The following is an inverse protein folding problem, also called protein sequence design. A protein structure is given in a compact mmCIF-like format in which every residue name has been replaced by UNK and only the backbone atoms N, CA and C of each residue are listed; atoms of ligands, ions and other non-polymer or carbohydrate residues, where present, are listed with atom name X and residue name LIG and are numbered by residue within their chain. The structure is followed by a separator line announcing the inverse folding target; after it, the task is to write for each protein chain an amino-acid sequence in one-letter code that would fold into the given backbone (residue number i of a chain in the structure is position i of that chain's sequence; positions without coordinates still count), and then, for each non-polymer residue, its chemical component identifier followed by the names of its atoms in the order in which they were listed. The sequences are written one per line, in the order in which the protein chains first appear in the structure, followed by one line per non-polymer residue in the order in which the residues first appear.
data_IF_339054553829
#
_entry.id   IF_339054553829
#
_cell.length_a   1.000
_cell.length_b   1.000
_cell.length_c   1.000
_cell.angle_alpha   90.00
_cell.angle_beta   90.00
_cell.angle_gamma   90.00
#
_symmetry.space_group_name_H-M   'P 1'
#
loop_
_entity.id
_entity.type
_entity.pdbx_description
1 polymer ?
2 polymer ?
3 non-polymer ?
4 water ?
#
loop_
_entity_poly.entity_id
_entity_poly.type
_entity_poly.pdbx_seq_one_letter_code
_entity_poly.pdbx_strand_id
2 'polyribonucleotide' 'AAAAAAAAAAAAAAA' ?
#
# COMPACT_ATOMS: atom_id res chain seq x y z
N UNK A 7 -6.31 8.72 -28.65
CA UNK A 7 -7.61 8.18 -29.01
C UNK A 7 -7.63 6.69 -28.73
N UNK A 8 -6.48 6.21 -28.28
CA UNK A 8 -6.33 4.82 -27.91
C UNK A 8 -6.83 4.63 -26.47
N UNK A 9 -7.78 3.72 -26.29
CA UNK A 9 -8.52 3.55 -25.04
C UNK A 9 -8.04 2.29 -24.36
N UNK A 10 -7.80 2.37 -23.05
CA UNK A 10 -7.26 1.30 -22.21
C UNK A 10 -8.13 1.19 -20.97
N UNK A 11 -7.86 0.17 -20.15
CA UNK A 11 -8.46 0.14 -18.81
C UNK A 11 -7.35 -0.18 -17.83
N UNK A 12 -7.55 0.21 -16.58
CA UNK A 12 -6.55 0.00 -15.54
C UNK A 12 -7.13 0.32 -14.17
N UNK A 13 -6.23 0.55 -13.21
CA UNK A 13 -6.59 0.61 -11.79
C UNK A 13 -5.84 1.75 -11.14
N UNK A 14 -6.55 2.59 -10.39
CA UNK A 14 -5.86 3.71 -9.73
C UNK A 14 -4.79 3.15 -8.82
N UNK A 15 -3.55 3.64 -8.97
CA UNK A 15 -2.43 3.16 -8.16
C UNK A 15 -1.89 4.19 -7.20
N UNK A 16 -1.91 5.47 -7.56
CA UNK A 16 -1.33 6.55 -6.78
C UNK A 16 -2.24 7.76 -6.88
N UNK A 17 -2.47 8.45 -5.77
CA UNK A 17 -3.24 9.69 -5.77
C UNK A 17 -2.46 10.77 -5.03
N UNK A 18 -2.13 11.85 -5.73
CA UNK A 18 -1.45 13.03 -5.20
C UNK A 18 -2.48 14.16 -5.17
N UNK A 19 -2.01 15.40 -4.97
CA UNK A 19 -2.97 16.47 -4.69
C UNK A 19 -3.84 16.78 -5.89
N UNK A 20 -3.26 16.87 -7.09
CA UNK A 20 -4.02 17.22 -8.27
C UNK A 20 -3.66 16.32 -9.45
N UNK A 21 -3.04 15.18 -9.19
CA UNK A 21 -2.68 14.24 -10.24
C UNK A 21 -2.48 12.88 -9.59
N UNK A 22 -2.43 11.84 -10.41
CA UNK A 22 -2.17 10.52 -9.89
C UNK A 22 -1.62 9.62 -10.98
N UNK A 23 -1.55 8.32 -10.67
CA UNK A 23 -1.06 7.32 -11.63
C UNK A 23 -2.04 6.16 -11.71
N UNK A 24 -2.19 5.63 -12.91
CA UNK A 24 -3.04 4.46 -13.18
C UNK A 24 -2.14 3.27 -13.49
N UNK A 25 -2.36 2.15 -12.79
CA UNK A 25 -1.70 0.89 -13.12
C UNK A 25 -2.38 0.25 -14.34
N UNK A 26 -1.57 -0.18 -15.30
CA UNK A 26 -2.13 -0.73 -16.52
C UNK A 26 -2.84 -2.06 -16.25
N UNK A 27 -3.63 -2.45 -17.25
CA UNK A 27 -4.40 -3.70 -17.17
C UNK A 27 -3.48 -4.87 -16.86
N UNK A 28 -2.31 -4.93 -17.50
CA UNK A 28 -1.38 -6.04 -17.31
C UNK A 28 -0.58 -5.91 -16.03
N UNK A 29 -0.73 -4.79 -15.31
CA UNK A 29 -0.06 -4.58 -14.02
C UNK A 29 1.45 -4.43 -14.16
N UNK A 30 1.91 -3.94 -15.32
CA UNK A 30 3.33 -3.86 -15.60
C UNK A 30 3.86 -2.46 -15.83
N UNK A 31 3.04 -1.43 -15.67
CA UNK A 31 3.45 -0.06 -15.93
C UNK A 31 2.39 0.85 -15.33
N UNK A 32 2.71 2.13 -15.19
CA UNK A 32 1.76 3.12 -14.72
C UNK A 32 1.70 4.27 -15.71
N UNK A 33 0.57 4.99 -15.67
CA UNK A 33 0.29 6.10 -16.59
C UNK A 33 -0.13 7.30 -15.74
N UNK A 34 0.45 8.46 -16.06
CA UNK A 34 0.15 9.70 -15.35
C UNK A 34 -1.20 10.23 -15.77
N UNK A 35 -1.95 10.80 -14.83
CA UNK A 35 -3.11 11.60 -15.23
C UNK A 35 -3.26 12.79 -14.30
N UNK A 36 -3.59 13.92 -14.89
CA UNK A 36 -3.92 15.11 -14.14
C UNK A 36 -5.41 15.12 -13.82
N UNK A 37 -5.77 15.63 -12.64
CA UNK A 37 -7.17 15.51 -12.21
C UNK A 37 -8.13 16.32 -13.08
N UNK A 38 -7.63 17.32 -13.83
CA UNK A 38 -8.50 18.03 -14.75
C UNK A 38 -9.03 17.13 -15.84
N UNK A 39 -8.36 15.99 -16.08
CA UNK A 39 -8.77 15.03 -17.10
C UNK A 39 -9.51 13.82 -16.54
N UNK A 40 -9.90 13.88 -15.26
CA UNK A 40 -10.75 12.85 -14.68
C UNK A 40 -12.21 13.29 -14.82
N UNK A 41 -13.06 12.39 -15.32
CA UNK A 41 -14.47 12.69 -15.57
C UNK A 41 -15.29 12.39 -14.32
N UNK A 42 -15.03 13.21 -13.30
CA UNK A 42 -15.75 13.07 -12.05
C UNK A 42 -15.05 13.88 -10.97
N UNK A 43 -15.50 13.64 -9.74
CA UNK A 43 -14.93 14.29 -8.56
C UNK A 43 -13.77 13.42 -8.08
N UNK A 44 -12.52 13.90 -8.17
CA UNK A 44 -11.38 13.04 -7.81
C UNK A 44 -11.32 12.68 -6.34
N UNK A 45 -12.03 13.40 -5.45
CA UNK A 45 -12.03 13.03 -4.05
C UNK A 45 -12.67 11.67 -3.83
N UNK A 46 -13.44 11.18 -4.80
CA UNK A 46 -14.10 9.89 -4.67
C UNK A 46 -13.33 8.75 -5.34
N UNK A 47 -12.18 9.05 -5.94
CA UNK A 47 -11.31 8.00 -6.46
C UNK A 47 -10.56 7.36 -5.31
N UNK A 48 -10.54 6.03 -5.28
CA UNK A 48 -9.79 5.31 -4.27
C UNK A 48 -8.76 4.44 -4.97
N UNK A 49 -7.70 4.09 -4.23
CA UNK A 49 -6.69 3.17 -4.76
C UNK A 49 -7.35 1.86 -5.13
N UNK A 50 -6.96 1.32 -6.29
CA UNK A 50 -7.53 0.11 -6.80
C UNK A 50 -8.73 0.30 -7.69
N UNK A 51 -9.30 1.49 -7.76
CA UNK A 51 -10.51 1.71 -8.52
C UNK A 51 -10.33 1.42 -10.01
N UNK A 52 -11.28 0.70 -10.59
CA UNK A 52 -11.24 0.38 -12.02
C UNK A 52 -11.60 1.61 -12.84
N UNK A 53 -10.81 1.90 -13.87
CA UNK A 53 -11.01 3.08 -14.71
C UNK A 53 -10.78 2.71 -16.15
N UNK A 54 -11.39 3.50 -17.04
CA UNK A 54 -11.09 3.50 -18.46
C UNK A 54 -10.39 4.80 -18.79
N UNK A 55 -9.37 4.77 -19.64
CA UNK A 55 -8.65 5.99 -19.94
C UNK A 55 -8.22 5.98 -21.39
N UNK A 56 -7.95 7.18 -21.89
CA UNK A 56 -7.46 7.39 -23.25
C UNK A 56 -6.07 8.01 -23.19
N UNK A 57 -5.15 7.51 -24.02
CA UNK A 57 -3.82 8.12 -24.03
C UNK A 57 -3.86 9.44 -24.78
N UNK A 58 -3.07 10.40 -24.30
CA UNK A 58 -3.05 11.71 -24.92
C UNK A 58 -2.32 11.69 -26.25
N UNK A 70 3.36 8.84 -22.52
CA UNK A 70 2.18 9.67 -22.70
C UNK A 70 1.32 9.67 -21.44
N UNK A 71 0.64 10.76 -21.17
CA UNK A 71 -0.32 10.80 -20.06
C UNK A 71 -1.68 10.31 -20.53
N UNK A 72 -2.54 10.08 -19.56
CA UNK A 72 -3.92 9.66 -19.82
C UNK A 72 -4.85 10.85 -19.76
N UNK A 73 -5.92 10.77 -20.55
CA UNK A 73 -6.99 11.74 -20.48
C UNK A 73 -8.30 10.99 -20.45
N UNK A 74 -9.39 11.74 -20.30
CA UNK A 74 -10.72 11.17 -20.34
C UNK A 74 -10.80 9.97 -19.40
N UNK A 75 -10.26 10.15 -18.19
CA UNK A 75 -10.24 9.05 -17.24
C UNK A 75 -11.64 8.92 -16.67
N UNK A 76 -12.20 7.71 -16.72
CA UNK A 76 -13.61 7.48 -16.42
C UNK A 76 -13.69 6.35 -15.40
N UNK A 77 -14.50 6.53 -14.37
CA UNK A 77 -14.74 5.46 -13.42
C UNK A 77 -15.61 4.37 -14.04
N UNK A 78 -15.28 3.11 -13.75
CA UNK A 78 -16.08 1.97 -14.20
C UNK A 78 -16.79 1.34 -13.02
N UNK A 79 -17.91 0.65 -13.26
CA UNK A 79 -18.57 -0.08 -12.17
C UNK A 79 -17.63 -1.13 -11.57
N UNK A 80 -17.80 -1.39 -10.28
CA UNK A 80 -16.94 -2.35 -9.61
C UNK A 80 -17.09 -3.70 -10.29
N UNK A 81 -15.97 -4.42 -10.40
CA UNK A 81 -15.89 -5.73 -11.02
C UNK A 81 -16.14 -5.68 -12.53
N UNK A 82 -15.86 -4.53 -13.15
CA UNK A 82 -15.98 -4.40 -14.60
C UNK A 82 -14.87 -5.14 -15.33
N UNK A 83 -13.66 -5.11 -14.77
CA UNK A 83 -12.46 -5.58 -15.46
C UNK A 83 -12.21 -7.01 -15.03
N UNK A 84 -12.33 -7.99 -15.93
CA UNK A 84 -12.05 -9.39 -15.55
C UNK A 84 -10.61 -9.57 -15.07
N UNK A 85 -10.43 -10.44 -14.08
CA UNK A 85 -9.11 -10.72 -13.54
C UNK A 85 -8.93 -12.21 -13.39
N UNK A 86 -7.68 -12.69 -13.29
CA UNK A 86 -7.45 -14.14 -13.15
C UNK A 86 -8.11 -14.69 -11.89
N UNK A 87 -8.50 -15.96 -11.94
CA UNK A 87 -8.98 -16.61 -10.71
C UNK A 87 -7.87 -16.67 -9.68
N UNK A 88 -8.26 -16.51 -8.43
CA UNK A 88 -7.33 -16.64 -7.32
C UNK A 88 -7.37 -18.07 -6.79
N UNK A 89 -6.20 -18.69 -6.73
CA UNK A 89 -6.12 -20.11 -6.36
C UNK A 89 -6.35 -20.28 -4.85
N UNK A 90 -6.76 -21.48 -4.46
CA UNK A 90 -7.06 -21.69 -3.05
C UNK A 90 -5.80 -21.76 -2.19
N UNK A 91 -5.99 -21.44 -0.90
CA UNK A 91 -5.01 -21.55 0.19
C UNK A 91 -4.02 -20.39 0.22
N UNK A 92 -3.54 -20.07 1.42
CA UNK A 92 -2.61 -18.96 1.59
C UNK A 92 -1.17 -19.47 1.68
N UNK A 93 -0.23 -18.55 1.45
CA UNK A 93 1.20 -18.82 1.54
C UNK A 93 1.87 -17.71 2.33
N UNK A 94 2.98 -18.04 2.99
CA UNK A 94 3.86 -17.02 3.55
C UNK A 94 4.98 -16.69 2.57
N UNK A 95 5.27 -15.41 2.41
CA UNK A 95 6.32 -14.99 1.52
C UNK A 95 7.08 -13.81 2.11
N UNK A 96 8.12 -13.39 1.41
CA UNK A 96 8.88 -12.22 1.79
C UNK A 96 8.95 -11.27 0.60
N UNK A 97 8.79 -9.97 0.86
CA UNK A 97 8.88 -8.99 -0.22
C UNK A 97 10.34 -8.84 -0.64
N UNK A 98 10.61 -9.06 -1.93
CA UNK A 98 11.95 -8.85 -2.47
C UNK A 98 12.12 -7.49 -3.11
N UNK A 99 11.02 -6.87 -3.56
CA UNK A 99 11.07 -5.58 -4.21
C UNK A 99 9.71 -4.92 -4.01
N UNK A 100 9.66 -3.65 -3.64
CA UNK A 100 8.38 -2.96 -3.48
C UNK A 100 7.76 -2.63 -4.82
N UNK A 101 6.49 -2.24 -4.77
CA UNK A 101 5.82 -1.66 -5.91
C UNK A 101 6.44 -0.29 -6.20
N UNK A 102 6.51 0.05 -7.49
CA UNK A 102 7.23 1.28 -7.87
C UNK A 102 6.64 2.52 -7.23
N UNK A 103 5.37 2.49 -6.82
CA UNK A 103 4.79 3.73 -6.27
C UNK A 103 5.59 4.28 -5.10
N UNK A 104 6.29 3.43 -4.36
CA UNK A 104 7.05 3.95 -3.22
C UNK A 104 8.53 4.13 -3.53
N UNK A 105 8.98 3.75 -4.71
CA UNK A 105 10.33 4.11 -5.18
C UNK A 105 10.26 4.42 -6.67
N UNK A 106 9.91 5.65 -7.03
CA UNK A 106 9.59 5.94 -8.44
C UNK A 106 10.77 5.79 -9.39
N UNK A 107 11.99 5.73 -8.89
CA UNK A 107 13.16 5.56 -9.74
C UNK A 107 13.49 4.10 -10.03
N UNK A 108 12.78 3.14 -9.43
CA UNK A 108 13.19 1.76 -9.65
C UNK A 108 12.80 1.30 -11.06
N UNK A 109 13.60 0.38 -11.59
CA UNK A 109 13.48 0.01 -12.99
C UNK A 109 12.17 -0.72 -13.27
N UNK A 110 11.83 -1.69 -12.41
CA UNK A 110 10.64 -2.51 -12.56
C UNK A 110 9.42 -1.80 -11.96
N UNK A 111 8.26 -1.93 -12.62
CA UNK A 111 7.05 -1.38 -12.02
C UNK A 111 6.57 -2.26 -10.87
N UNK A 112 6.38 -3.55 -11.14
CA UNK A 112 5.72 -4.42 -10.17
C UNK A 112 6.61 -4.72 -8.97
N UNK A 113 5.98 -4.89 -7.82
CA UNK A 113 6.65 -5.46 -6.67
C UNK A 113 6.86 -6.94 -6.90
N UNK A 114 7.68 -7.55 -6.02
CA UNK A 114 7.95 -8.98 -6.11
C UNK A 114 7.95 -9.63 -4.73
N UNK A 115 7.24 -10.74 -4.59
CA UNK A 115 7.23 -11.56 -3.38
C UNK A 115 7.85 -12.91 -3.69
N UNK A 116 8.71 -13.40 -2.79
CA UNK A 116 9.35 -14.70 -2.93
C UNK A 116 8.83 -15.68 -1.89
N UNK A 117 8.65 -16.92 -2.29
CA UNK A 117 8.46 -18.01 -1.34
C UNK A 117 9.80 -18.73 -1.25
N UNK A 118 10.33 -18.89 -0.05
CA UNK A 118 11.66 -19.44 0.13
C UNK A 118 11.58 -20.86 0.66
N UNK A 119 12.69 -21.59 0.54
CA UNK A 119 12.80 -22.91 1.13
C UNK A 119 13.00 -22.82 2.64
N UNK A 120 13.16 -23.97 3.28
CA UNK A 120 13.18 -23.97 4.74
C UNK A 120 14.41 -23.29 5.30
N UNK A 121 15.54 -23.37 4.61
CA UNK A 121 16.70 -22.62 5.04
C UNK A 121 16.58 -21.13 4.75
N UNK A 122 15.56 -20.72 4.01
CA UNK A 122 15.34 -19.31 3.63
C UNK A 122 16.45 -18.79 2.73
N UNK A 123 17.16 -19.66 2.02
CA UNK A 123 18.27 -19.23 1.17
C UNK A 123 18.10 -19.61 -0.30
N UNK A 124 17.04 -20.33 -0.65
CA UNK A 124 16.73 -20.64 -2.03
C UNK A 124 15.31 -20.17 -2.31
N UNK A 125 15.10 -19.52 -3.45
CA UNK A 125 13.76 -19.11 -3.87
C UNK A 125 13.05 -20.30 -4.49
N UNK A 126 11.89 -20.66 -3.94
CA UNK A 126 11.05 -21.72 -4.51
C UNK A 126 10.18 -21.16 -5.64
N UNK A 127 9.58 -19.99 -5.43
CA UNK A 127 8.75 -19.38 -6.46
C UNK A 127 8.72 -17.88 -6.22
N UNK A 128 8.44 -17.13 -7.28
CA UNK A 128 8.39 -15.67 -7.26
C UNK A 128 7.04 -15.23 -7.83
N UNK A 129 6.52 -14.13 -7.29
CA UNK A 129 5.16 -13.68 -7.61
C UNK A 129 5.12 -12.16 -7.63
N UNK A 130 4.81 -11.59 -8.79
CA UNK A 130 4.73 -10.13 -8.86
C UNK A 130 3.41 -9.62 -8.26
N UNK A 131 3.43 -8.36 -7.82
CA UNK A 131 2.24 -7.77 -7.25
C UNK A 131 2.12 -6.32 -7.66
N UNK A 132 0.88 -5.85 -7.64
CA UNK A 132 0.59 -4.46 -7.92
C UNK A 132 -0.49 -3.95 -6.98
N UNK A 133 -1.09 -2.81 -7.29
CA UNK A 133 -2.01 -2.18 -6.34
C UNK A 133 -3.22 -3.08 -6.06
N UNK A 134 -3.69 -3.83 -7.06
CA UNK A 134 -4.87 -4.65 -6.84
C UNK A 134 -4.56 -5.93 -6.08
N UNK A 135 -3.28 -6.24 -5.89
CA UNK A 135 -2.86 -7.38 -5.09
C UNK A 135 -3.02 -7.14 -3.59
N UNK A 136 -3.12 -5.89 -3.16
CA UNK A 136 -2.95 -5.53 -1.75
C UNK A 136 -4.28 -5.45 -1.03
N UNK A 137 -4.34 -6.08 0.15
CA UNK A 137 -5.55 -5.96 0.98
C UNK A 137 -5.66 -4.56 1.55
N UNK A 138 -4.55 -4.01 2.03
CA UNK A 138 -4.49 -2.64 2.56
C UNK A 138 -3.61 -1.85 1.60
N UNK A 139 -4.25 -1.08 0.72
CA UNK A 139 -3.50 -0.44 -0.36
C UNK A 139 -2.65 0.74 0.11
N UNK A 140 -2.78 1.15 1.37
CA UNK A 140 -1.95 2.19 1.95
C UNK A 140 -0.75 1.65 2.73
N UNK A 141 -0.69 0.35 2.97
CA UNK A 141 0.44 -0.20 3.71
C UNK A 141 1.75 -0.01 2.96
N UNK A 142 2.80 0.35 3.70
CA UNK A 142 4.13 0.54 3.14
C UNK A 142 4.83 -0.83 3.12
N UNK A 143 4.70 -1.53 1.99
CA UNK A 143 5.30 -2.86 1.84
C UNK A 143 6.66 -2.71 1.19
N UNK A 144 7.71 -3.14 1.90
CA UNK A 144 9.08 -2.91 1.46
C UNK A 144 9.87 -4.21 1.48
N UNK A 145 11.05 -4.16 0.88
CA UNK A 145 11.96 -5.30 0.89
C UNK A 145 12.14 -5.83 2.30
N UNK A 146 12.01 -7.14 2.45
CA UNK A 146 12.20 -7.77 3.72
C UNK A 146 10.92 -7.99 4.52
N UNK A 147 9.83 -7.35 4.14
CA UNK A 147 8.59 -7.54 4.87
C UNK A 147 7.99 -8.92 4.64
N UNK A 148 7.49 -9.52 5.72
CA UNK A 148 6.78 -10.79 5.63
C UNK A 148 5.34 -10.54 5.20
N UNK A 149 4.85 -11.39 4.30
CA UNK A 149 3.46 -11.28 3.85
C UNK A 149 2.80 -12.64 3.90
N UNK A 150 1.49 -12.62 3.99
CA UNK A 150 0.64 -13.79 3.81
C UNK A 150 -0.24 -13.48 2.62
N UNK A 151 -0.32 -14.41 1.67
CA UNK A 151 -0.93 -14.03 0.40
C UNK A 151 -1.46 -15.26 -0.33
N UNK A 152 -2.18 -14.99 -1.42
CA UNK A 152 -2.66 -16.01 -2.34
C UNK A 152 -2.00 -15.83 -3.70
N UNK A 153 -1.97 -16.90 -4.49
CA UNK A 153 -1.44 -16.87 -5.84
C UNK A 153 -2.62 -16.95 -6.79
N UNK A 154 -2.59 -16.17 -7.85
CA UNK A 154 -3.63 -16.25 -8.86
C UNK A 154 -3.21 -17.13 -10.04
N UNK A 155 -4.12 -17.32 -11.00
CA UNK A 155 -3.92 -18.28 -12.08
C UNK A 155 -2.76 -17.87 -12.99
N UNK A 156 -2.42 -16.59 -12.94
CA UNK A 156 -1.34 -16.04 -13.74
C UNK A 156 0.00 -16.07 -13.02
N UNK A 157 0.01 -16.52 -11.77
CA UNK A 157 1.24 -16.58 -11.02
C UNK A 157 1.49 -15.36 -10.17
N UNK A 158 0.65 -14.35 -10.27
CA UNK A 158 0.81 -13.13 -9.49
C UNK A 158 0.25 -13.28 -8.08
N UNK A 159 0.72 -12.42 -7.17
CA UNK A 159 0.22 -12.36 -5.80
C UNK A 159 -1.12 -11.66 -5.72
N UNK A 160 -2.00 -12.17 -4.87
CA UNK A 160 -3.29 -11.57 -4.60
C UNK A 160 -3.55 -11.65 -3.10
N UNK A 161 -4.49 -10.83 -2.63
CA UNK A 161 -4.91 -10.87 -1.22
C UNK A 161 -3.70 -10.77 -0.29
N UNK A 162 -2.78 -9.87 -0.62
CA UNK A 162 -1.53 -9.73 0.13
C UNK A 162 -1.79 -8.99 1.44
N UNK A 163 -1.45 -9.64 2.56
CA UNK A 163 -1.54 -9.07 3.92
C UNK A 163 -0.13 -8.96 4.48
N UNK A 164 0.22 -7.78 4.99
CA UNK A 164 1.49 -7.64 5.69
C UNK A 164 1.43 -8.33 7.06
N UNK A 165 2.50 -9.02 7.41
CA UNK A 165 2.59 -9.71 8.70
C UNK A 165 3.61 -8.95 9.55
N UNK A 166 3.12 -8.15 10.50
CA UNK A 166 4.00 -7.27 11.28
C UNK A 166 3.81 -7.57 12.76
N UNK A 167 4.92 -7.61 13.49
CA UNK A 167 4.89 -7.76 14.94
C UNK A 167 4.19 -6.58 15.59
N UNK A 168 3.33 -6.87 16.56
CA UNK A 168 2.60 -5.83 17.27
C UNK A 168 3.34 -5.45 18.56
N UNK A 169 3.36 -4.17 18.85
CA UNK A 169 4.01 -3.62 20.04
C UNK A 169 2.97 -2.82 20.80
N UNK A 170 3.29 -2.51 22.06
CA UNK A 170 2.41 -1.65 22.84
C UNK A 170 3.21 -0.55 23.52
N UNK A 171 2.58 0.61 23.68
CA UNK A 171 3.24 1.75 24.32
C UNK A 171 2.18 2.76 24.72
N UNK A 172 2.57 3.68 25.62
CA UNK A 172 1.68 4.78 25.92
C UNK A 172 1.89 5.92 24.93
N UNK A 173 0.82 6.68 24.70
CA UNK A 173 0.92 7.93 23.95
C UNK A 173 1.65 8.94 24.83
N UNK A 174 2.67 9.60 24.27
CA UNK A 174 3.35 10.63 25.05
C UNK A 174 2.85 12.03 24.73
N UNK A 175 2.59 12.35 23.47
CA UNK A 175 2.14 13.69 23.17
C UNK A 175 1.34 13.67 21.88
N UNK A 176 0.55 14.70 21.70
CA UNK A 176 -0.26 14.89 20.50
C UNK A 176 -0.11 16.31 20.02
N UNK A 177 0.19 16.49 18.72
CA UNK A 177 0.37 17.81 18.11
C UNK A 177 -0.47 17.81 16.83
N UNK A 178 -1.71 18.29 16.94
CA UNK A 178 -2.60 18.32 15.79
C UNK A 178 -2.85 16.92 15.25
N UNK A 179 -2.43 16.68 14.01
CA UNK A 179 -2.74 15.44 13.32
C UNK A 179 -1.66 14.37 13.51
N UNK A 180 -0.68 14.59 14.38
CA UNK A 180 0.28 13.53 14.63
C UNK A 180 0.63 13.54 16.11
N UNK A 181 1.40 12.55 16.53
CA UNK A 181 1.83 12.54 17.92
C UNK A 181 3.01 11.63 18.06
N UNK A 182 3.37 11.33 19.32
CA UNK A 182 4.54 10.52 19.62
C UNK A 182 4.21 9.52 20.73
N UNK A 183 4.80 8.33 20.64
CA UNK A 183 4.60 7.26 21.60
C UNK A 183 5.85 7.07 22.43
N UNK A 184 5.66 6.54 23.64
CA UNK A 184 6.77 6.22 24.53
C UNK A 184 7.36 4.87 24.12
N UNK A 185 7.98 4.88 22.94
CA UNK A 185 8.58 3.71 22.33
C UNK A 185 9.78 4.26 21.56
N UNK A 186 10.99 3.83 21.91
CA UNK A 186 12.16 4.49 21.38
C UNK A 186 12.68 3.81 20.13
N UNK A 187 13.10 4.63 19.16
CA UNK A 187 13.82 4.15 18.00
C UNK A 187 15.24 4.75 18.06
N UNK A 188 15.79 5.12 16.91
CA UNK A 188 17.18 5.58 16.88
C UNK A 188 17.39 6.82 17.73
N UNK A 189 18.58 6.94 18.32
CA UNK A 189 18.99 8.12 19.06
C UNK A 189 18.11 8.43 20.25
N UNK A 190 17.43 7.43 20.80
CA UNK A 190 16.49 7.70 21.87
C UNK A 190 15.27 8.48 21.43
N UNK A 191 15.00 8.55 20.13
CA UNK A 191 13.85 9.31 19.63
C UNK A 191 12.56 8.54 19.86
N UNK A 192 11.50 9.26 20.20
CA UNK A 192 10.19 8.63 20.42
C UNK A 192 9.47 8.45 19.10
N UNK A 193 8.69 7.37 19.02
CA UNK A 193 8.07 6.96 17.75
C UNK A 193 6.93 7.88 17.34
N UNK A 194 7.05 8.43 16.14
CA UNK A 194 6.01 9.23 15.50
C UNK A 194 4.81 8.37 15.10
N UNK A 195 3.61 8.94 15.21
CA UNK A 195 2.43 8.35 14.59
C UNK A 195 1.53 9.44 14.04
N UNK A 196 0.87 9.12 12.93
CA UNK A 196 -0.11 10.02 12.32
C UNK A 196 -1.52 9.58 12.68
N UNK A 197 -2.41 10.55 12.89
CA UNK A 197 -3.76 10.24 13.34
C UNK A 197 -4.52 9.40 12.33
N UNK A 198 -4.13 9.47 11.05
CA UNK A 198 -4.77 8.67 10.02
C UNK A 198 -4.55 7.19 10.22
N UNK A 199 -3.57 6.80 11.05
CA UNK A 199 -3.32 5.40 11.36
C UNK A 199 -4.13 4.90 12.55
N UNK A 200 -4.88 5.77 13.22
CA UNK A 200 -5.62 5.35 14.41
C UNK A 200 -6.86 4.61 13.94
N UNK A 201 -7.01 3.38 14.42
CA UNK A 201 -8.03 2.46 13.96
C UNK A 201 -9.33 2.69 14.72
N UNK A 202 -10.45 2.32 14.07
CA UNK A 202 -11.71 2.30 14.77
C UNK A 202 -12.33 3.68 14.86
N UNK A 203 -13.23 3.84 15.81
CA UNK A 203 -14.01 5.07 15.94
C UNK A 203 -13.60 5.85 17.17
N UNK A 204 -12.33 5.72 17.56
CA UNK A 204 -11.80 6.49 18.67
C UNK A 204 -11.87 7.96 18.34
N UNK A 205 -12.54 8.74 19.20
CA UNK A 205 -12.71 10.17 18.91
C UNK A 205 -11.42 10.93 19.17
N UNK A 206 -10.77 10.64 20.31
CA UNK A 206 -9.55 11.37 20.68
C UNK A 206 -8.64 10.48 21.52
N UNK A 207 -7.37 10.40 21.14
CA UNK A 207 -6.36 9.82 22.01
C UNK A 207 -5.88 10.87 23.00
N UNK A 208 -5.39 10.41 24.15
CA UNK A 208 -4.78 11.32 25.12
C UNK A 208 -3.41 10.78 25.53
N UNK A 209 -2.48 11.66 25.88
CA UNK A 209 -1.25 11.20 26.52
C UNK A 209 -1.60 10.31 27.70
N UNK A 210 -0.87 9.21 27.82
CA UNK A 210 -1.13 8.23 28.86
C UNK A 210 -2.02 7.08 28.44
N UNK A 211 -2.77 7.23 27.34
CA UNK A 211 -3.46 6.06 26.76
C UNK A 211 -2.43 5.03 26.31
N UNK A 212 -2.83 3.76 26.30
CA UNK A 212 -2.02 2.68 25.75
C UNK A 212 -2.54 2.34 24.36
N UNK A 213 -1.62 2.23 23.40
CA UNK A 213 -1.98 1.80 22.05
C UNK A 213 -1.18 0.56 21.68
N UNK A 214 -1.76 -0.25 20.80
CA UNK A 214 -1.06 -1.32 20.11
C UNK A 214 -0.82 -0.92 18.66
N UNK A 215 0.32 -1.30 18.10
CA UNK A 215 0.72 -0.77 16.79
C UNK A 215 1.81 -1.68 16.20
N UNK A 216 2.09 -1.47 14.92
CA UNK A 216 3.29 -2.02 14.32
C UNK A 216 4.22 -0.88 13.93
N UNK A 217 5.50 -1.18 13.78
CA UNK A 217 6.52 -0.18 13.45
C UNK A 217 6.93 -0.38 12.01
N UNK A 218 6.84 0.68 11.22
CA UNK A 218 7.38 0.66 9.86
C UNK A 218 8.47 1.71 9.76
N UNK A 219 9.55 1.35 9.07
CA UNK A 219 10.68 2.25 8.86
C UNK A 219 10.83 2.43 7.36
N UNK A 220 10.64 3.67 6.90
CA UNK A 220 10.81 4.01 5.50
C UNK A 220 12.26 3.83 5.08
N UNK A 221 12.51 2.92 4.13
CA UNK A 221 13.88 2.61 3.80
C UNK A 221 14.53 3.68 2.94
N UNK A 222 13.75 4.58 2.36
CA UNK A 222 14.29 5.67 1.57
C UNK A 222 14.83 6.79 2.44
N UNK A 223 14.11 7.18 3.49
CA UNK A 223 14.53 8.31 4.32
C UNK A 223 14.86 7.95 5.77
N UNK A 224 14.75 6.68 6.16
CA UNK A 224 15.14 6.25 7.48
C UNK A 224 14.15 6.56 8.60
N UNK A 225 13.02 7.14 8.29
CA UNK A 225 12.06 7.56 9.31
C UNK A 225 11.10 6.42 9.67
N UNK A 226 10.85 6.26 10.97
CA UNK A 226 9.92 5.24 11.43
C UNK A 226 8.61 5.87 11.88
N UNK A 227 7.54 5.09 11.76
CA UNK A 227 6.22 5.52 12.22
C UNK A 227 5.46 4.32 12.75
N UNK A 228 4.48 4.62 13.60
CA UNK A 228 3.59 3.60 14.13
C UNK A 228 2.38 3.46 13.21
N UNK A 229 2.06 2.22 12.84
CA UNK A 229 0.92 1.99 11.98
C UNK A 229 -0.11 1.10 12.66
N UNK A 230 -1.34 1.16 12.17
CA UNK A 230 -2.39 0.29 12.68
C UNK A 230 -2.56 0.50 14.18
N UNK A 231 -2.73 1.76 14.55
CA UNK A 231 -2.70 2.18 15.96
C UNK A 231 -4.07 1.95 16.59
N UNK A 232 -4.11 1.09 17.62
CA UNK A 232 -5.37 0.73 18.29
C UNK A 232 -5.30 1.08 19.78
N UNK A 233 -6.22 1.91 20.24
CA UNK A 233 -6.30 2.19 21.66
C UNK A 233 -6.77 0.96 22.40
N UNK A 234 -6.06 0.57 23.45
CA UNK A 234 -6.44 -0.62 24.19
C UNK A 234 -6.81 -0.38 25.64
N UNK A 235 -6.50 0.79 26.23
CA UNK A 235 -7.00 1.00 27.59
C UNK A 235 -8.45 1.46 27.52
N UNK A 236 -9.19 1.24 28.62
CA UNK A 236 -10.59 1.66 28.68
C UNK A 236 -10.71 3.18 28.56
#
# INVERSE_FOLDING_TARGET
GAGSDAGQVYRGFIAVMKENFGFIETLSHDEEVFFHFSNYMGNPNWLELGQEVEYTLARNGNTSVSGNCLPAENVRMLPKNSIPQPAVLETTHNGVVARPLRCINPDQQEYAGLIEILDELRTTVISQHEFGITSLVNKRDLLQKGDLVSFRIDESGRAACVNAVRQKKRATVDSIKGQFGFLNFEVEDGKKLFFHMSEVQGNTVALHPGDTVEFSVVTNQRNGKSSACNVLKIND
#
